data_IF_401698165840
#
_entry.id   IF_401698165840
#
_cell.length_a   1.000
_cell.length_b   1.000
_cell.length_c   1.000
_cell.angle_alpha   90.00
_cell.angle_beta   90.00
_cell.angle_gamma   90.00
#
_symmetry.space_group_name_H-M   'P 1'
#
loop_
_entity.id
_entity.type
_entity.pdbx_description
1 polymer ?
#
# COMPACT_ATOMS: atom_id res chain seq x y z
N UNK A 1 3.70 11.78 -7.56
CA UNK A 1 2.63 10.41 -6.39
C UNK A 1 3.53 10.05 -4.99
N UNK A 2 2.92 9.77 -4.22
CA UNK A 2 3.40 9.83 -3.19
C UNK A 2 3.82 8.99 -2.96
N UNK A 3 4.74 8.23 -2.03
CA UNK A 3 4.94 6.16 -2.02
C UNK A 3 3.93 6.16 -0.80
N UNK A 4 3.33 6.80 -0.06
CA UNK A 4 2.29 6.65 0.70
C UNK A 4 1.05 5.76 -0.03
N UNK A 5 0.58 6.55 -0.81
CA UNK A 5 -0.61 5.91 -1.93
C UNK A 5 -0.53 4.62 -2.13
N UNK A 6 0.61 4.18 -2.82
CA UNK A 6 1.05 2.75 -3.06
C UNK A 6 0.90 1.83 -1.95
N UNK A 7 1.53 2.58 -0.78
CA UNK A 7 1.44 1.45 0.17
C UNK A 7 0.15 1.38 1.53
N UNK A 8 -0.87 2.48 1.11
CA UNK A 8 -1.96 2.31 1.06
C UNK A 8 -2.71 1.18 0.56
N UNK A 9 -2.63 1.38 -0.54
CA UNK A 9 -3.33 0.17 -1.66
C UNK A 9 -2.90 -1.21 -1.52
N UNK A 10 -1.66 -1.46 -1.35
CA UNK A 10 -1.04 -2.89 -1.25
C UNK A 10 -1.66 -3.60 0.26
N UNK A 11 -2.01 -2.27 1.25
CA UNK A 11 -2.55 -2.74 2.44
C UNK A 11 -3.84 -3.52 2.42
N UNK A 12 -4.66 -2.32 1.50
CA UNK A 12 -6.17 -3.04 0.99
C UNK A 12 -6.20 -3.83 0.49
N UNK A 13 -5.57 -3.70 -0.48
CA UNK A 13 -5.37 -5.44 -1.63
C UNK A 13 -4.87 -6.42 -0.53
N UNK A 14 -4.22 -6.49 0.25
CA UNK A 14 -4.13 -7.81 1.41
C UNK A 14 -5.23 -7.72 2.41
N UNK A 15 -6.53 -6.47 2.26
CA UNK A 15 -7.58 -6.76 3.52
C UNK A 15 -7.40 -6.32 4.65
N UNK A 16 -6.24 -5.89 4.98
CA UNK A 16 -6.00 -5.23 6.65
C UNK A 16 -6.42 -4.41 6.57
N UNK A 17 -6.78 -4.11 7.90
CA UNK A 17 -7.03 -2.15 8.58
C UNK A 17 -5.34 -1.70 8.98
N UNK A 18 -5.23 -0.46 8.89
CA UNK A 18 -4.14 -0.02 9.72
C UNK A 18 -4.03 -0.17 11.16
N UNK A 19 -4.67 -0.98 11.64
CA UNK A 19 -4.24 -1.37 13.53
C UNK A 19 -3.72 -2.68 13.04
N UNK A 20 -4.42 -3.59 12.51
CA UNK A 20 -4.16 -4.70 11.88
C UNK A 20 -2.31 -4.79 11.42
N UNK A 21 -2.29 -3.98 10.28
CA UNK A 21 -0.88 -3.84 10.28
C UNK A 21 0.41 -2.94 10.83
N UNK A 22 -0.67 -2.48 11.57
CA UNK A 22 0.13 -2.04 12.80
C UNK A 22 0.94 -2.93 13.60
N UNK A 23 -0.11 -4.37 14.11
CA UNK A 23 0.28 -4.80 14.97
C UNK A 23 1.33 -6.29 13.97
N UNK A 24 1.01 -6.47 13.24
CA UNK A 24 2.45 -7.34 11.81
C UNK A 24 3.32 -6.44 12.08
N UNK A 25 3.62 -5.20 11.88
CA UNK A 25 4.74 -5.01 11.69
C UNK A 25 5.51 -3.67 13.03
N UNK A 26 5.30 -4.33 14.10
CA UNK A 26 4.91 -4.15 15.64
C UNK A 26 5.36 -2.51 15.55
N UNK A 27 4.04 -1.92 14.93
CA UNK A 27 4.05 -0.78 14.95
C UNK A 27 3.20 0.04 15.45
N UNK A 28 2.78 1.66 15.38
CA UNK A 28 1.07 1.92 16.09
C UNK A 28 0.50 2.28 14.71
N UNK A 29 -0.63 2.72 15.19
CA UNK A 29 -1.46 2.46 13.87
C UNK A 29 -0.97 4.28 13.63
N UNK A 30 -1.25 5.04 14.38
CA UNK A 30 -0.47 6.79 13.87
C UNK A 30 0.60 6.26 12.88
N UNK A 31 1.72 5.75 12.90
CA UNK A 31 2.45 5.23 12.45
C UNK A 31 2.17 4.91 11.15
N UNK A 32 1.47 4.17 10.55
CA UNK A 32 1.09 3.58 9.29
C UNK A 32 0.26 4.49 8.73
N UNK A 33 -0.91 5.22 9.56
CA UNK A 33 -1.13 6.11 9.03
C UNK A 33 -0.20 7.67 8.18
N UNK A 34 0.49 8.34 9.01
CA UNK A 34 1.79 9.01 8.46
C UNK A 34 2.51 7.86 7.58
N UNK A 35 2.88 7.07 7.56
CA UNK A 35 3.39 6.57 6.23
C UNK A 35 2.30 6.59 4.93
N UNK A 36 1.50 5.96 4.94
CA UNK A 36 0.03 6.18 4.12
C UNK A 36 0.13 7.41 3.47
N UNK A 37 0.00 8.88 4.40
CA UNK A 37 -0.49 10.16 4.22
C UNK A 37 1.12 10.51 3.86
N UNK A 38 1.97 9.92 3.60
CA UNK A 38 3.16 10.56 3.30
C UNK A 38 3.83 11.38 4.23
N UNK A 39 3.35 12.17 5.50
CA UNK A 39 3.98 12.62 6.50
C UNK A 39 5.40 12.17 6.87
N UNK A 40 5.43 10.72 7.23
CA UNK A 40 6.98 10.36 7.53
C UNK A 40 7.23 9.40 6.23
N UNK A 41 8.23 9.33 5.70
CA UNK A 41 8.97 8.63 4.78
C UNK A 41 9.53 6.92 5.38
N UNK A 42 9.34 6.20 5.47
CA UNK A 42 9.36 4.68 5.57
C UNK A 42 11.20 4.58 5.43
N UNK A 43 11.85 3.92 6.23
CA UNK A 43 13.31 3.64 6.01
C UNK A 43 12.92 2.39 5.10
N UNK A 44 14.50 1.76 4.28
CA UNK A 44 14.45 0.82 3.47
C UNK A 44 13.98 -0.41 4.17
N UNK A 45 14.01 -0.89 5.23
CA UNK A 45 13.66 -1.98 6.15
C UNK A 45 12.12 -1.81 6.14
N UNK A 46 11.92 -1.16 6.92
CA UNK A 46 10.42 -1.12 7.45
C UNK A 46 9.76 -0.69 5.62
N UNK A 47 10.27 -0.05 4.80
CA UNK A 47 9.51 -0.42 3.08
C UNK A 47 9.63 -1.76 3.20
N UNK A 48 10.40 -2.68 3.02
CA UNK A 48 10.42 -3.49 2.42
C UNK A 48 9.94 -4.27 3.42
N UNK A 49 9.69 -4.60 4.39
CA UNK A 49 8.90 -5.69 5.30
C UNK A 49 7.01 -5.31 5.08
N UNK A 50 7.20 -3.92 4.73
CA UNK A 50 5.25 -3.51 4.06
C UNK A 50 5.08 -4.92 3.10
N UNK A 51 5.79 -4.72 2.19
CA UNK A 51 5.68 -5.25 1.34
C UNK A 51 5.51 -6.96 1.24
N UNK A 52 6.27 -7.28 2.15
CA UNK A 52 6.32 -8.90 3.30
C UNK A 52 5.08 -8.86 3.71
N UNK A 53 4.48 -8.12 4.62
CA UNK A 53 3.66 -8.18 5.18
C UNK A 53 1.94 -8.28 4.28
N UNK A 54 2.33 -7.50 3.22
CA UNK A 54 1.19 -7.05 2.51
C UNK A 54 0.76 -8.00 1.20
N UNK A 55 1.76 -9.25 0.87
CA UNK A 55 2.10 -9.54 0.19
C UNK A 55 2.29 -9.42 -1.45
N UNK A 56 2.99 -8.71 -1.44
CA UNK A 56 2.75 -7.16 -2.43
C UNK A 56 4.28 -6.92 -3.11
N UNK A 57 5.33 -8.07 -2.58
CA UNK A 57 6.86 -7.99 -3.11
C UNK A 57 7.25 -7.52 -4.83
N UNK A 58 6.29 -7.69 -5.70
CA UNK A 58 5.99 -7.29 -6.74
C UNK A 58 6.12 -6.05 -7.07
N UNK A 59 5.28 -5.17 -6.25
CA UNK A 59 5.00 -3.50 -6.41
C UNK A 59 6.37 -3.29 -5.83
N UNK A 60 7.17 -3.43 -5.03
CA UNK A 60 8.32 -3.13 -4.54
C UNK A 60 9.40 -3.14 -5.89
N UNK A 61 9.43 -4.39 -6.00
CA UNK A 61 10.70 -4.43 -7.65
C UNK A 61 9.91 -3.39 -8.69
N UNK A 62 8.55 -3.44 -9.46
CA UNK A 62 7.99 -2.31 -9.96
C UNK A 62 8.75 -1.24 -9.84
N UNK A 63 8.63 -0.64 -8.44
CA UNK A 63 8.52 0.65 -7.86
C UNK A 63 10.45 0.83 -8.06
N UNK A 64 11.27 0.16 -7.41
CA UNK A 64 12.48 -0.13 -7.74
C UNK A 64 13.26 -0.09 -9.16
N UNK A 65 12.14 -0.51 -9.81
CA UNK A 65 12.87 -0.68 -11.74
C UNK A 65 12.21 0.61 -12.28
N UNK A 66 11.95 1.63 -11.20
CA UNK A 66 11.52 3.03 -12.19
C UNK A 66 10.23 3.10 -12.44
N UNK A 67 9.34 2.14 -12.61
CA UNK A 67 7.80 1.87 -12.94
C UNK A 67 6.85 3.25 -12.41
N UNK A 68 6.43 4.05 -13.09
CA UNK A 68 5.86 5.24 -12.70
C UNK A 68 4.39 4.59 -11.66
N UNK A 69 4.29 5.39 -10.66
CA UNK A 69 3.45 5.10 -9.57
C UNK A 69 2.18 5.29 -9.91
N UNK A 70 1.59 5.44 -10.96
CA UNK A 70 0.24 5.83 -11.37
C UNK A 70 0.02 4.50 -11.88
N UNK A 71 1.51 3.76 -12.80
CA UNK A 71 1.23 2.04 -13.95
C UNK A 71 0.88 1.41 -12.54
N UNK A 72 1.29 1.26 -10.97
CA UNK A 72 1.86 0.14 -9.93
C UNK A 72 -0.01 1.10 -9.53
N UNK A 73 -0.61 1.62 -9.45
CA UNK A 73 -1.74 1.85 -8.50
C UNK A 73 -3.02 1.47 -9.75
N UNK A 74 -2.76 1.27 -10.82
CA UNK A 74 -3.61 0.63 -11.63
C UNK A 74 -3.62 -1.34 -11.74
N UNK A 75 -2.58 -1.46 -11.40
CA UNK A 75 -2.55 -3.10 -11.06
C UNK A 75 -3.09 -3.16 -9.60
N UNK A 76 -2.62 -2.22 -8.59
CA UNK A 76 -3.28 -2.61 -7.63
C UNK A 76 -4.77 -2.62 -7.38
N UNK A 77 -5.53 -1.80 -7.69
CA UNK A 77 -6.73 -1.21 -7.65
C UNK A 77 -7.87 -1.94 -8.42
N UNK A 78 -8.18 -3.14 -8.00
CA UNK A 78 -9.19 -4.12 -8.34
C UNK A 78 -10.20 -3.07 -10.08
N UNK A 79 -10.41 -3.34 -11.26
CA UNK A 79 -11.20 -2.86 -11.78
C UNK A 79 -12.57 -3.13 -11.61
N UNK A 80 -12.92 -3.10 -10.59
CA UNK A 80 -14.39 -2.97 -10.10
C UNK A 80 -14.82 -1.61 -9.69
N UNK A 81 -15.20 -1.00 -11.10
CA UNK A 81 -15.92 0.55 -10.55
C UNK A 81 -16.21 1.02 -12.18
N UNK A 82 -16.96 0.17 -12.55
CA UNK A 82 -17.77 0.37 -13.63
C UNK A 82 -18.98 -0.18 -13.55
N UNK A 83 -19.46 -1.30 -13.08
CA UNK A 83 -20.76 -1.68 -12.94
C UNK A 83 -21.54 -2.31 -11.72
N UNK A 84 -20.73 -2.08 -10.88
CA UNK A 84 -21.34 -2.50 -9.08
C UNK A 84 -22.04 -1.27 -8.90
N UNK A 85 -21.73 0.01 -8.94
CA UNK A 85 -22.32 1.26 -7.96
C UNK A 85 -23.65 1.50 -8.71
N UNK A 86 -24.32 0.64 -9.80
CA UNK A 86 -25.67 1.29 -10.37
C UNK A 86 -26.65 0.17 -9.89
N UNK A 87 -26.51 -0.66 -9.09
CA UNK A 87 -27.44 -1.87 -8.90
C UNK A 87 -27.48 -2.12 -7.26
N UNK A 88 -26.71 -1.40 -6.40
CA UNK A 88 -27.58 -1.24 -5.08
C UNK A 88 -27.77 0.10 -4.53
#
# INVERSE_FOLDING_TARGET
MKIGAILQACRERAGLSQEELAHRMNRTQPCISKFENSVKVPDALTFMEWFKQTNTQEVAVAFLMGMDGLTILQTLLPVIGGFVCWFI
#
